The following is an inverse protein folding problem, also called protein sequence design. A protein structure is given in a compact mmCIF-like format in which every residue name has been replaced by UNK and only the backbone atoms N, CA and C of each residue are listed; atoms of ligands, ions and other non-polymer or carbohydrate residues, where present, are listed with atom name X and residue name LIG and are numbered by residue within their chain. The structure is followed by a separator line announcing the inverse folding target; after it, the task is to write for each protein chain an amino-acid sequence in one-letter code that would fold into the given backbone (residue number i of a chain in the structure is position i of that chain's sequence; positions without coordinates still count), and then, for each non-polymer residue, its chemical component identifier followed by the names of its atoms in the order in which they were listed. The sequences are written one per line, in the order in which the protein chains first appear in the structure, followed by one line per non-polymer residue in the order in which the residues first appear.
data_IF_861856392618
#
_entry.id   IF_861856392618
#
_cell.length_a   1.000
_cell.length_b   1.000
_cell.length_c   1.000
_cell.angle_alpha   90.00
_cell.angle_beta   90.00
_cell.angle_gamma   90.00
#
_symmetry.space_group_name_H-M   'P 1'
#
loop_
_entity.id
_entity.type
_entity.pdbx_description
1 polymer ?
#
# COMPACT_ATOMS: atom_id res chain seq x y z
N UNK A 1 1.30 5.08 -26.93
CA UNK A 1 2.19 5.17 -27.14
C UNK A 1 3.09 4.77 -25.86
N UNK A 2 4.31 4.49 -26.23
CA UNK A 2 5.25 3.36 -25.21
C UNK A 2 5.78 3.81 -23.96
N UNK A 3 5.70 3.19 -22.76
CA UNK A 3 6.92 3.72 -22.11
C UNK A 3 8.06 3.37 -22.32
N UNK A 4 8.90 3.31 -23.06
CA UNK A 4 10.27 3.06 -22.77
C UNK A 4 10.69 3.58 -21.33
N UNK A 5 10.91 2.56 -20.19
CA UNK A 5 12.21 2.35 -20.10
C UNK A 5 13.28 2.36 -20.74
N UNK A 6 14.20 3.37 -20.41
CA UNK A 6 15.81 3.05 -20.88
C UNK A 6 16.36 1.82 -20.12
N UNK A 7 16.99 1.14 -20.58
CA UNK A 7 17.30 -0.10 -20.52
C UNK A 7 18.39 -0.18 -19.28
N UNK A 8 18.61 1.06 -18.90
CA UNK A 8 19.97 1.47 -17.80
C UNK A 8 19.28 1.82 -16.45
N UNK A 9 18.38 2.19 -16.28
CA UNK A 9 17.21 2.31 -15.00
C UNK A 9 16.57 1.21 -14.39
N UNK A 10 17.11 0.88 -13.12
CA UNK A 10 16.38 0.06 -12.28
C UNK A 10 14.83 0.67 -12.14
N UNK A 11 13.57 0.05 -12.47
CA UNK A 11 12.66 0.17 -11.64
C UNK A 11 12.27 0.41 -10.47
N UNK A 12 11.63 1.16 -10.45
CA UNK A 12 10.92 1.78 -8.76
C UNK A 12 9.44 1.17 -8.63
N UNK A 13 9.19 0.60 -7.47
CA UNK A 13 7.81 0.20 -7.15
C UNK A 13 7.81 0.34 -5.94
N UNK A 14 6.46 1.23 -5.74
CA UNK A 14 6.01 1.71 -4.28
C UNK A 14 5.19 1.30 -3.76
N UNK A 15 5.09 -0.14 -3.02
CA UNK A 15 4.54 -0.64 -2.09
C UNK A 15 3.75 -0.53 -0.99
N UNK A 16 1.99 -0.48 -1.32
CA UNK A 16 1.17 -0.18 0.17
C UNK A 16 0.13 -1.14 0.56
N UNK A 17 0.48 -1.83 1.22
CA UNK A 17 -0.38 -2.89 1.86
C UNK A 17 -1.75 -1.85 2.99
N UNK A 18 -2.28 -2.61 3.05
CA UNK A 18 -3.53 -2.11 4.00
C UNK A 18 -2.49 -2.40 5.75
N UNK A 19 -2.73 -1.85 6.03
CA UNK A 19 -2.40 -1.44 7.65
C UNK A 19 -2.70 -2.50 9.28
N UNK A 20 -3.19 -3.95 7.96
CA UNK A 20 -3.68 -4.96 8.66
C UNK A 20 -2.22 -6.15 8.46
N UNK A 21 -2.21 -7.17 9.86
CA UNK A 21 -0.88 -8.03 9.42
C UNK A 21 -1.33 -8.95 8.55
N UNK A 22 -2.54 -8.87 8.22
CA UNK A 22 -2.83 -10.29 7.20
C UNK A 22 -2.68 -9.69 5.86
N UNK A 23 -2.44 -8.33 5.78
CA UNK A 23 -1.84 -7.79 4.29
C UNK A 23 -0.40 -7.36 4.57
N UNK A 24 0.18 -6.82 5.32
CA UNK A 24 1.47 -6.17 5.26
C UNK A 24 2.41 -7.17 5.07
N UNK A 25 1.87 -8.64 5.57
CA UNK A 25 3.28 -9.37 5.64
C UNK A 25 3.34 -10.11 3.50
N UNK A 26 2.14 -10.68 3.66
CA UNK A 26 2.09 -10.92 1.93
C UNK A 26 2.60 -9.73 1.03
N UNK A 27 2.36 -8.81 1.35
CA UNK A 27 2.73 -7.51 0.31
C UNK A 27 4.63 -7.39 0.58
N UNK A 28 4.77 -7.28 2.11
CA UNK A 28 6.42 -7.50 2.38
C UNK A 28 6.95 -8.71 1.82
N UNK A 29 6.03 -9.85 1.39
CA UNK A 29 7.14 -10.66 0.78
C UNK A 29 7.27 -10.59 -0.89
N UNK A 30 5.93 -9.78 -1.07
CA UNK A 30 6.15 -9.45 -2.56
C UNK A 30 6.69 -8.60 -3.12
N UNK A 31 7.50 -7.62 -2.06
CA UNK A 31 7.88 -6.93 -2.96
C UNK A 31 9.41 -7.21 -2.74
N UNK A 32 9.36 -8.18 -1.64
CA UNK A 32 10.88 -9.03 -1.49
C UNK A 32 11.31 -9.65 -2.66
N UNK A 33 10.45 -10.41 -3.64
CA UNK A 33 10.14 -10.86 -4.41
C UNK A 33 10.50 -9.87 -6.12
N UNK A 34 9.92 -9.13 -5.71
CA UNK A 34 10.06 -7.86 -6.98
C UNK A 34 11.35 -7.32 -7.06
N UNK A 35 11.86 -6.47 -5.88
CA UNK A 35 13.34 -6.87 -5.30
C UNK A 35 14.42 -7.33 -5.70
N UNK A 36 13.93 -8.81 -5.77
CA UNK A 36 14.86 -9.88 -6.38
C UNK A 36 15.15 -9.96 -7.75
N UNK A 37 14.16 -9.21 -7.93
CA UNK A 37 13.87 -9.48 -9.44
C UNK A 37 14.88 -7.87 -10.12
N UNK A 38 15.15 -7.23 -9.43
CA UNK A 38 15.72 -6.12 -9.67
C UNK A 38 14.78 -4.82 -9.71
N UNK A 39 14.05 -4.76 -9.05
CA UNK A 39 13.53 -3.04 -8.78
C UNK A 39 13.90 -3.25 -7.13
N UNK A 40 13.95 -1.70 -7.51
CA UNK A 40 14.23 -0.91 -6.48
C UNK A 40 12.48 -0.71 -5.45
N UNK A 41 12.86 -0.88 -4.68
CA UNK A 41 11.76 -0.81 -3.11
C UNK A 41 11.45 0.36 -2.66
N UNK A 42 10.11 1.11 -2.36
CA UNK A 42 10.13 1.81 -1.15
C UNK A 42 8.59 1.06 -0.86
N UNK A 43 8.90 0.59 0.31
CA UNK A 43 7.56 -0.07 1.20
C UNK A 43 6.91 0.88 1.91
N UNK A 44 5.77 1.31 1.96
CA UNK A 44 4.82 2.25 2.59
C UNK A 44 4.63 2.18 3.94
N UNK A 45 4.77 2.32 4.90
CA UNK A 45 3.89 1.66 6.30
C UNK A 45 2.78 3.11 6.48
N UNK A 46 1.63 2.92 7.12
CA UNK A 46 1.73 4.02 8.08
C UNK A 46 2.35 4.05 9.66
N UNK A 47 2.30 5.58 9.77
CA UNK A 47 3.06 5.50 10.85
C UNK A 47 2.61 5.23 11.83
N UNK A 48 1.67 4.40 12.46
CA UNK A 48 1.33 4.01 13.40
C UNK A 48 1.46 2.34 13.51
N UNK A 49 2.03 1.25 11.97
CA UNK A 49 2.20 0.53 12.18
C UNK A 49 3.55 0.22 11.98
N UNK A 50 4.45 1.68 11.24
CA UNK A 50 5.81 1.54 11.38
C UNK A 50 6.54 1.70 12.71
N UNK A 51 5.81 2.14 13.67
CA UNK A 51 6.21 2.58 15.48
C UNK A 51 6.15 1.46 16.18
N UNK A 52 4.77 -0.19 15.60
CA UNK A 52 4.59 -0.96 16.29
C UNK A 52 5.71 -1.76 15.84
N UNK A 53 6.01 -1.54 14.58
CA UNK A 53 7.08 -3.09 13.63
C UNK A 53 8.54 -2.39 14.56
N UNK A 54 8.38 -1.07 14.63
CA UNK A 54 10.21 -0.71 15.45
C UNK A 54 10.39 -1.05 17.39
N UNK A 55 8.79 -1.41 17.86
CA UNK A 55 8.87 -1.63 19.26
C UNK A 55 8.31 -3.30 18.82
N UNK A 56 8.14 -4.04 18.37
CA UNK A 56 8.10 -5.34 18.45
C UNK A 56 9.74 -6.21 18.05
N UNK A 57 10.21 -5.29 16.60
CA UNK A 57 11.37 -6.26 16.23
C UNK A 57 12.55 -5.27 16.39
N UNK A 58 12.42 -4.04 17.34
CA UNK A 58 13.92 -2.97 17.23
C UNK A 58 13.72 -1.95 16.45
N UNK A 59 14.69 -1.20 17.11
CA UNK A 59 14.70 0.30 16.27
C UNK A 59 14.73 0.10 15.01
N UNK A 60 15.85 -0.81 14.55
CA UNK A 60 17.00 -1.04 13.40
C UNK A 60 16.26 -1.64 12.22
N UNK A 61 14.90 -2.37 12.75
CA UNK A 61 14.14 -3.04 12.03
C UNK A 61 13.81 -2.83 10.68
N UNK A 62 13.64 -1.34 10.25
CA UNK A 62 13.38 -1.00 9.41
C UNK A 62 14.09 -0.02 8.56
N UNK A 63 15.47 0.29 8.53
CA UNK A 63 16.70 0.27 8.33
C UNK A 63 16.72 0.38 6.87
N UNK A 64 16.14 -1.02 5.99
CA UNK A 64 16.54 -1.41 4.90
C UNK A 64 17.31 -1.56 3.84
N UNK A 65 17.47 -1.49 3.22
CA UNK A 65 18.95 -1.29 2.16
C UNK A 65 18.98 -0.26 1.37
N UNK A 66 19.80 0.08 0.54
CA UNK A 66 19.70 1.52 -0.53
C UNK A 66 18.57 1.03 -1.80
N UNK A 67 18.06 -0.27 -1.81
CA UNK A 67 17.17 -0.19 -2.84
C UNK A 67 15.84 -0.72 -2.57
N UNK A 68 16.00 -0.79 -1.18
CA UNK A 68 14.68 -1.33 -0.37
C UNK A 68 14.26 -0.23 1.14
N UNK A 69 13.90 0.50 0.55
CA UNK A 69 13.23 1.24 1.63
C UNK A 69 11.98 1.18 2.34
N UNK A 70 11.77 1.79 3.73
CA UNK A 70 10.68 1.90 4.54
C UNK A 70 10.57 3.20 4.21
N UNK A 71 9.06 3.58 4.20
CA UNK A 71 8.33 5.19 4.36
C UNK A 71 7.47 4.82 4.92
N UNK A 72 6.99 6.11 6.01
CA UNK A 72 5.66 6.30 6.46
C UNK A 72 4.82 7.22 5.61
N UNK A 73 3.37 7.13 5.62
CA UNK A 73 2.20 8.73 5.79
C UNK A 73 1.87 8.00 6.75
N UNK A 74 0.96 9.45 7.26
CA UNK A 74 -0.11 9.20 8.29
C UNK A 74 -1.76 8.60 7.58
N UNK A 75 -1.84 8.26 8.53
CA UNK A 75 -3.51 7.39 8.11
C UNK A 75 -4.66 7.65 8.34
N UNK A 76 -4.47 9.12 8.59
CA UNK A 76 -5.89 9.86 9.57
C UNK A 76 -6.52 9.46 10.46
N UNK A 77 -6.09 8.22 11.29
CA UNK A 77 -6.54 8.07 12.23
C UNK A 77 -5.99 8.60 13.46
N UNK A 78 -6.62 8.79 14.95
CA UNK A 78 -6.03 9.27 16.03
C UNK A 78 -4.89 8.56 16.45
N UNK A 79 -3.74 9.70 17.32
CA UNK A 79 -2.59 8.68 17.44
C UNK A 79 -2.89 7.94 18.88
N UNK A 80 -2.12 6.86 18.53
CA UNK A 80 -2.55 5.87 19.92
C UNK A 80 -1.12 5.26 20.11
N UNK A 81 -0.86 4.77 21.46
CA UNK A 81 0.08 3.84 21.90
C UNK A 81 -0.15 2.69 21.87
N UNK A 82 -1.70 2.03 21.53
CA UNK A 82 -1.45 0.56 21.91
C UNK A 82 -1.41 -0.38 21.14
N UNK A 83 -0.81 -1.70 21.45
CA UNK A 83 -0.17 -2.98 21.01
C UNK A 83 -1.25 -3.49 20.14
N UNK A 84 -2.49 -2.80 19.70
CA UNK A 84 -2.83 -3.36 19.43
C UNK A 84 -3.64 -3.37 17.64
N UNK A 85 -4.12 -4.12 17.05
CA UNK A 85 -5.25 -4.25 15.72
C UNK A 85 -5.91 -2.85 15.67
N UNK A 86 -5.74 -1.64 14.86
CA UNK A 86 -6.72 -0.89 14.71
C UNK A 86 -8.06 -1.24 14.09
N UNK A 87 -9.34 -0.43 14.52
CA UNK A 87 -10.47 -1.11 14.46
C UNK A 87 -10.40 -0.82 12.52
N UNK A 88 -11.21 -2.08 11.82
CA UNK A 88 -10.73 -2.39 10.58
C UNK A 88 -11.70 -1.56 9.81
N UNK A 89 -12.71 -1.06 10.33
CA UNK A 89 -13.88 0.07 9.42
C UNK A 89 -13.46 1.26 9.69
N UNK A 90 -12.81 1.66 10.69
CA UNK A 90 -12.13 3.55 10.65
C UNK A 90 -10.66 3.32 9.81
N UNK A 91 -9.92 2.25 9.94
CA UNK A 91 -8.99 2.16 9.22
C UNK A 91 -9.40 2.11 7.18
N UNK A 92 -10.48 1.20 6.92
CA UNK A 92 -10.79 1.15 5.52
C UNK A 92 -11.41 2.73 5.00
N UNK A 93 -12.07 3.54 6.06
CA UNK A 93 -12.70 4.93 5.79
C UNK A 93 -11.38 5.57 6.09
N UNK A 94 -10.67 5.66 6.70
CA UNK A 94 -9.70 6.48 7.04
C UNK A 94 -8.90 7.03 5.78
N UNK A 95 -7.83 5.74 5.45
CA UNK A 95 -7.02 5.53 4.35
C UNK A 95 -7.73 5.83 2.95
N UNK A 96 -8.92 5.85 2.73
CA UNK A 96 -9.40 5.81 1.38
C UNK A 96 -9.42 7.63 1.08
N UNK A 97 -10.03 8.05 2.38
CA UNK A 97 -10.17 9.46 2.54
C UNK A 97 -9.14 10.35 2.82
N UNK A 98 -7.90 10.19 3.69
CA UNK A 98 -6.74 10.80 3.73
C UNK A 98 -5.27 10.31 3.65
N UNK A 99 -4.97 9.37 2.80
CA UNK A 99 -3.81 8.75 2.20
C UNK A 99 -3.22 9.94 0.99
N UNK A 100 -4.50 9.98 0.24
CA UNK A 100 -4.56 10.29 -1.17
C UNK A 100 -3.11 11.00 -1.12
N UNK A 101 -3.19 12.84 -0.18
CA UNK A 101 -2.39 13.51 -0.61
C UNK A 101 -0.82 13.03 0.00
N UNK A 102 -1.01 12.47 1.07
CA UNK A 102 0.55 12.24 1.82
C UNK A 102 1.18 11.35 0.55
N UNK A 103 0.47 10.24 0.10
CA UNK A 103 0.84 9.33 -0.28
C UNK A 103 1.29 10.22 -2.08
N UNK A 104 0.81 10.85 -2.55
CA UNK A 104 1.16 12.03 -3.65
C UNK A 104 2.59 12.56 -3.30
N UNK A 105 2.50 13.50 -2.16
CA UNK A 105 3.53 13.93 -1.54
C UNK A 105 5.01 13.13 -1.56
N UNK A 106 4.62 11.33 -0.91
CA UNK A 106 5.92 10.98 -0.80
C UNK A 106 6.61 10.73 -2.41
N UNK A 107 5.74 10.22 -3.08
CA UNK A 107 6.10 10.21 -4.53
C UNK A 107 6.84 11.40 -5.47
N UNK A 108 6.22 12.32 -4.64
CA UNK A 108 6.80 13.54 -5.76
C UNK A 108 8.36 14.14 -5.01
N UNK A 109 8.53 13.54 -3.99
CA UNK A 109 9.51 13.64 -2.70
C UNK A 109 10.62 12.89 -3.49
N UNK A 110 10.40 11.25 -3.81
CA UNK A 110 10.96 10.43 -4.02
C UNK A 110 10.77 11.03 -5.70
N UNK A 111 10.50 11.49 -6.37
CA UNK A 111 10.93 11.89 -7.74
C UNK A 111 11.65 13.11 -7.87
N UNK A 112 11.74 13.67 -6.95
CA UNK A 112 12.36 15.03 -6.73
C UNK A 112 14.15 14.62 -6.31
N UNK A 113 14.15 13.78 -5.27
CA UNK A 113 15.68 13.17 -4.78
C UNK A 113 16.12 12.49 -6.13
N UNK A 114 15.45 11.60 -7.09
CA UNK A 114 16.14 10.97 -8.34
C UNK A 114 16.45 12.19 -8.65
N UNK A 115 16.04 13.08 -9.07
CA UNK A 115 16.53 14.07 -10.36
C UNK A 115 18.15 15.05 -9.91
N UNK A 116 18.04 14.91 -8.29
CA UNK A 116 18.87 16.02 -7.71
C UNK A 116 19.91 14.86 -7.03
N UNK A 117 19.90 13.87 -6.84
CA UNK A 117 21.27 12.62 -6.72
C UNK A 117 20.70 11.19 -7.62
N UNK A 118 21.84 10.44 -7.98
CA UNK A 118 21.64 9.29 -8.78
C UNK A 118 21.39 8.45 -7.98
N UNK A 119 21.01 8.25 -6.73
CA UNK A 119 21.06 7.45 -5.22
C UNK A 119 19.41 6.87 -5.75
N UNK A 120 18.29 7.28 -5.71
CA UNK A 120 17.47 6.99 -6.07
C UNK A 120 16.23 6.63 -7.53
N UNK A 121 16.23 5.59 -8.38
CA UNK A 121 15.59 6.15 -9.00
C UNK A 121 13.94 6.90 -9.02
N UNK A 122 13.30 7.25 -9.70
CA UNK A 122 12.12 7.88 -10.48
C UNK A 122 10.94 7.15 -10.15
N UNK A 123 9.62 7.07 -8.70
CA UNK A 123 8.92 5.83 -9.35
C UNK A 123 8.26 5.68 -10.21
N UNK A 124 8.32 4.35 -10.62
CA UNK A 124 7.71 3.91 -12.08
C UNK A 124 6.82 2.98 -11.91
N UNK A 125 6.40 2.73 -11.13
CA UNK A 125 5.21 1.71 -11.30
C UNK A 125 4.57 1.90 -9.05
N UNK A 126 3.51 1.41 -9.15
CA UNK A 126 2.16 1.38 -7.80
C UNK A 126 1.82 0.06 -7.32
N UNK A 127 2.77 -0.88 -6.97
CA UNK A 127 1.93 -1.95 -6.09
C UNK A 127 1.38 -2.12 -5.08
N UNK A 128 -0.22 -1.85 -5.24
CA UNK A 128 -0.97 -1.78 -3.82
C UNK A 128 -2.28 -3.13 -3.40
N UNK A 129 -2.55 -3.06 -2.21
CA UNK A 129 -3.47 -3.66 -1.96
C UNK A 129 -4.88 -3.13 -2.43
N UNK A 130 -5.41 -3.72 -2.99
CA UNK A 130 -6.91 -3.74 -3.55
C UNK A 130 -8.16 -3.10 -2.53
N UNK A 131 -7.79 -2.81 -1.52
CA UNK A 131 -8.93 -2.03 -0.91
C UNK A 131 -8.57 -0.55 -0.36
N UNK A 132 -6.90 -0.23 -0.78
CA UNK A 132 -6.43 0.89 -1.00
C UNK A 132 -6.62 1.72 -2.04
N UNK A 133 -8.10 2.25 -2.31
CA UNK A 133 -8.08 2.99 -3.71
C UNK A 133 -7.28 3.98 -3.75
N UNK A 134 -7.50 4.82 -2.74
CA UNK A 134 -6.79 6.28 -3.16
C UNK A 134 -5.64 5.81 -3.41
N UNK A 135 -4.42 5.12 -3.90
CA UNK A 135 -3.59 4.59 -4.72
C UNK A 135 -3.73 4.53 -6.18
N UNK A 136 -5.09 3.83 -6.62
CA UNK A 136 -5.56 4.27 -8.37
C UNK A 136 -5.49 5.80 -8.57
N UNK A 137 -6.20 6.44 -7.73
CA UNK A 137 -5.97 7.90 -7.96
C UNK A 137 -4.85 8.38 -7.85
N UNK A 138 -3.64 8.19 -7.12
CA UNK A 138 -2.34 8.30 -6.91
C UNK A 138 -1.63 8.15 -7.84
N UNK A 139 -1.62 6.82 -8.54
CA UNK A 139 -1.45 6.55 -9.93
C UNK A 139 -1.55 7.10 -11.02
N UNK A 140 -2.98 7.36 -11.22
CA UNK A 140 -3.56 8.28 -11.80
C UNK A 140 -3.19 9.79 -12.55
N UNK A 141 -3.07 10.03 -11.07
CA UNK A 141 -2.18 11.55 -11.44
C UNK A 141 -0.81 11.78 -11.67
N UNK A 142 -0.24 10.88 -10.69
CA UNK A 142 1.70 10.56 -11.54
C UNK A 142 1.36 9.55 -12.73
N UNK A 143 0.70 8.95 -13.56
CA UNK A 143 0.54 8.59 -14.86
C UNK A 143 1.61 7.55 -14.94
N UNK A 144 1.41 6.68 -14.16
CA UNK A 144 2.36 5.62 -14.02
C UNK A 144 1.23 3.75 -13.52
N UNK A 145 1.69 2.88 -13.95
CA UNK A 145 1.00 1.70 -13.73
C UNK A 145 0.78 1.30 -12.33
N UNK A 146 -0.33 0.80 -12.09
CA UNK A 146 -0.81 0.04 -11.08
C UNK A 146 -1.13 -1.26 -11.12
N UNK A 147 -0.51 -1.94 -10.12
CA UNK A 147 -0.67 -3.05 -9.78
C UNK A 147 -1.43 -3.86 -8.84
N UNK A 148 -2.67 -4.07 -8.70
CA UNK A 148 -3.56 -4.41 -7.30
C UNK A 148 -3.18 -6.00 -6.70
N UNK A 149 -2.98 -5.63 -5.50
CA UNK A 149 -2.73 -7.23 -5.45
C UNK A 149 -3.91 -7.76 -4.13
N UNK A 150 -4.76 -8.56 -4.16
CA UNK A 150 -5.52 -9.09 -3.46
C UNK A 150 -4.66 -10.35 -2.45
N UNK A 151 -4.87 -9.53 -1.47
CA UNK A 151 -4.43 -10.45 -0.26
C UNK A 151 -5.34 -11.46 0.44
N UNK A 152 -6.50 -11.78 0.14
CA UNK A 152 -7.42 -12.49 0.45
C UNK A 152 -7.73 -14.01 -0.33
N UNK A 153 -8.45 -14.84 0.05
CA UNK A 153 -8.48 -16.17 -0.86
C UNK A 153 -9.01 -15.55 -2.40
N UNK A 154 -9.30 -16.14 -3.17
CA UNK A 154 -9.94 -16.29 -3.88
C UNK A 154 -11.25 -16.26 -4.15
N UNK A 155 -11.61 -17.65 -3.10
CA UNK A 155 -12.88 -17.36 -3.02
C UNK A 155 -13.41 -16.55 -2.16
N UNK A 156 -12.97 -15.33 -1.00
CA UNK A 156 -13.30 -14.07 -0.84
C UNK A 156 -13.34 -13.15 -1.65
N UNK A 157 -12.33 -13.17 -2.88
CA UNK A 157 -12.57 -12.73 -4.06
C UNK A 157 -13.64 -12.67 -5.13
N UNK A 158 -14.38 -13.87 -5.25
CA UNK A 158 -15.50 -14.15 -6.07
C UNK A 158 -16.06 -13.61 -5.45
N UNK A 159 -16.51 -13.76 -3.92
CA UNK A 159 -17.85 -12.63 -2.91
C UNK A 159 -17.44 -11.83 -3.63
N UNK A 160 -16.65 -11.22 -3.11
CA UNK A 160 -16.83 -9.47 -3.56
C UNK A 160 -16.94 -8.80 -4.76
N UNK A 161 -16.78 -9.78 -5.91
CA UNK A 161 -17.07 -9.29 -7.28
C UNK A 161 -18.72 -9.54 -7.61
N UNK A 162 -19.25 -10.77 -7.06
CA UNK A 162 -20.88 -10.99 -6.44
C UNK A 162 -21.87 -10.09 -5.97
N UNK A 163 -21.12 -9.22 -5.21
CA UNK A 163 -21.52 -8.39 -3.60
C UNK A 163 -22.76 -7.49 -4.65
N UNK A 164 -22.18 -6.69 -5.72
CA UNK A 164 -23.12 -5.95 -6.67
C UNK A 164 -24.41 -7.09 -7.07
N UNK A 165 -24.80 -8.05 -7.26
CA UNK A 165 -25.68 -9.03 -7.76
C UNK A 165 -26.34 -9.51 -6.53
N UNK A 166 -25.64 -9.60 -5.04
CA UNK A 166 -26.29 -10.26 -4.10
C UNK A 166 -27.43 -9.05 -3.51
N UNK A 167 -26.33 -7.83 -3.90
CA UNK A 167 -27.44 -6.29 -3.58
C UNK A 167 -28.76 -6.05 -3.87
N UNK A 168 -28.57 -6.29 -5.75
CA UNK A 168 -29.70 -6.26 -6.51
C UNK A 168 -30.35 -7.47 -6.18
N UNK A 169 -30.39 -8.58 -5.54
CA UNK A 169 -31.47 -9.91 -5.28
C UNK A 169 -31.98 -9.19 -3.88
N UNK A 170 -31.56 -8.39 -3.01
CA UNK A 170 -32.06 -7.87 -1.40
C UNK A 170 -31.65 -9.03 -0.51
N UNK A 171 -30.49 -9.98 -0.74
CA UNK A 171 -29.42 -10.84 0.07
C UNK A 171 -28.81 -10.57 1.01
N UNK A 172 -28.19 -8.67 0.44
CA UNK A 172 -27.09 -8.11 1.66
C UNK A 172 -27.90 -6.04 1.92
N UNK A 173 -28.02 -6.06 2.91
CA UNK A 173 -27.13 -6.45 3.66
C UNK A 173 -28.08 -7.59 4.56
N UNK A 174 -27.20 -8.31 5.17
CA UNK A 174 -28.10 -9.36 6.62
C UNK A 174 -29.08 -9.12 7.15
N UNK A 175 -30.39 -9.57 7.08
CA UNK A 175 -31.37 -8.78 7.72
C UNK A 175 -30.61 -10.14 9.62
N UNK A 176 -30.07 -9.19 10.16
CA UNK A 176 -29.79 -9.40 11.75
C UNK A 176 -31.40 -9.94 12.44
N UNK A 177 -31.63 -11.07 12.60
CA UNK A 177 -32.83 -11.74 13.24
C UNK A 177 -32.63 -11.35 14.87
N UNK A 178 -33.03 -10.48 15.80
CA UNK A 178 -32.32 -10.43 17.23
C UNK A 178 -33.72 -11.43 17.52
N UNK A 179 -33.31 -12.66 18.03
CA UNK A 179 -34.40 -13.54 19.14
C UNK A 179 -34.19 -13.39 20.35
#
# INVERSE_FOLDING_TARGET
MGYGISQDEKPHAICFPIPAQGHITPMLNLAKLLHHRGFHITFVNTEYNHRRLLRSRGPNSLDGLSDFQFKTIPDGLPYSEANSTQDSSAICESINKTCLSPFCDLISQINLNASTSNATPQVSCVVSDAIALFSVSAAKQFKIPIALFFTASACSYFGYLQYPNLMKQGLVPLRVTVS
#
